data_IF_678891524109
#
_entry.id   IF_678891524109
#
_cell.length_a   1.000
_cell.length_b   1.000
_cell.length_c   1.000
_cell.angle_alpha   90.00
_cell.angle_beta   90.00
_cell.angle_gamma   90.00
#
_symmetry.space_group_name_H-M   'P 1'
#
loop_
_entity.id
_entity.type
_entity.pdbx_description
1 polymer ?
#
# COMPACT_ATOMS: atom_id res chain seq x y z
N UNK A 1 1.08 -27.28 0.07
CA UNK A 1 1.57 -25.84 0.11
C UNK A 1 0.71 -24.74 0.47
N UNK A 2 1.15 -24.37 1.59
CA UNK A 2 0.17 -22.93 1.99
C UNK A 2 0.99 -21.65 1.09
N UNK A 3 -0.01 -21.73 -0.06
CA UNK A 3 0.48 -20.10 -0.93
C UNK A 3 0.90 -18.79 0.15
N UNK A 4 2.07 -18.19 0.31
CA UNK A 4 2.64 -17.71 1.25
C UNK A 4 1.95 -16.28 0.70
N UNK A 5 0.98 -15.78 1.37
CA UNK A 5 -0.06 -15.00 1.11
C UNK A 5 0.35 -13.96 2.20
N UNK A 6 0.35 -12.57 1.59
CA UNK A 6 0.57 -11.32 2.73
C UNK A 6 -0.92 -10.59 2.89
N UNK A 7 -1.08 -9.80 3.38
CA UNK A 7 -2.12 -9.08 3.83
C UNK A 7 -1.74 -7.98 3.93
N UNK A 8 -2.10 -6.70 3.25
CA UNK A 8 -2.67 -5.29 3.75
C UNK A 8 -4.13 -5.45 4.68
N UNK A 9 -3.58 -4.75 6.20
CA UNK A 9 -4.59 -4.40 7.10
C UNK A 9 -4.47 -2.95 6.99
N UNK A 10 -5.66 -1.99 6.57
CA UNK A 10 -6.27 -0.61 6.17
C UNK A 10 -6.88 -0.40 7.83
N UNK A 11 -5.91 0.48 8.81
CA UNK A 11 -6.90 1.21 9.90
C UNK A 11 -7.68 2.45 9.30
N UNK A 12 -8.90 1.70 9.78
CA UNK A 12 -9.97 3.18 9.19
C UNK A 12 -10.15 4.17 10.34
N UNK A 13 -8.89 5.30 10.99
CA UNK A 13 -9.42 6.24 11.67
C UNK A 13 -9.04 7.32 11.35
N UNK A 14 -9.20 7.66 10.00
CA UNK A 14 -9.04 9.27 9.78
C UNK A 14 -10.36 10.06 9.85
N UNK A 15 -11.56 9.52 10.47
CA UNK A 15 -12.30 10.70 10.76
C UNK A 15 -13.09 10.04 12.00
N UNK A 16 -12.77 8.90 12.61
CA UNK A 16 -12.91 8.87 14.14
C UNK A 16 -11.95 8.24 15.07
N UNK A 17 -11.90 8.73 15.97
CA UNK A 17 -10.73 7.84 17.08
C UNK A 17 -11.25 6.56 17.40
N UNK A 18 -10.69 5.83 17.76
CA UNK A 18 -10.66 4.26 18.07
C UNK A 18 -9.47 3.98 19.05
N UNK A 19 -9.88 3.97 20.50
CA UNK A 19 -8.76 4.07 21.22
C UNK A 19 -7.75 2.76 20.99
N UNK A 20 -6.54 2.69 21.49
CA UNK A 20 -5.30 1.71 21.26
C UNK A 20 -5.93 0.63 19.58
N UNK A 21 -6.61 1.25 18.75
CA UNK A 21 -6.68 0.65 17.40
C UNK A 21 -5.12 -0.50 17.22
N UNK A 22 -4.20 0.52 16.93
CA UNK A 22 -2.82 0.13 16.44
C UNK A 22 -2.16 -0.90 17.34
N UNK A 23 -2.18 -0.74 18.58
CA UNK A 23 -1.85 -1.52 19.26
C UNK A 23 -2.66 -3.17 19.37
N UNK A 24 -3.95 -3.02 19.51
CA UNK A 24 -5.03 -4.06 19.37
C UNK A 24 -4.63 -4.69 17.59
N UNK A 25 -4.24 -3.93 16.89
CA UNK A 25 -4.06 -4.65 15.87
C UNK A 25 -2.63 -5.25 15.50
N UNK A 26 -1.38 -4.75 16.26
CA UNK A 26 0.02 -5.72 16.20
C UNK A 26 -0.47 -6.74 17.14
N UNK A 27 -1.02 -6.85 18.53
CA UNK A 27 -1.14 -8.03 19.34
C UNK A 27 -2.43 -9.05 17.78
N UNK A 28 -2.99 -8.61 17.51
CA UNK A 28 -3.46 -9.70 16.55
C UNK A 28 -2.91 -10.48 15.88
N UNK A 29 -2.01 -9.57 14.84
CA UNK A 29 -0.93 -9.89 13.69
C UNK A 29 0.44 -10.67 14.47
N UNK A 30 0.19 -10.54 15.45
CA UNK A 30 1.44 -11.00 16.15
C UNK A 30 1.23 -12.55 16.69
N UNK A 31 -0.48 -12.38 17.50
CA UNK A 31 -0.89 -13.62 17.77
C UNK A 31 -1.48 -14.86 16.73
N UNK A 32 -1.51 -13.80 15.62
CA UNK A 32 -1.53 -14.83 13.74
C UNK A 32 -0.58 -15.34 13.70
N UNK A 33 0.72 -14.74 13.70
CA UNK A 33 1.78 -14.88 13.13
C UNK A 33 2.35 -14.51 11.92
N UNK A 34 1.37 -13.53 11.83
CA UNK A 34 1.57 -12.99 10.46
C UNK A 34 2.60 -11.75 10.26
N UNK A 35 3.60 -11.24 11.07
CA UNK A 35 4.31 -10.26 11.54
C UNK A 35 4.95 -10.09 9.88
N UNK A 36 5.87 -10.83 9.14
CA UNK A 36 6.49 -10.56 8.44
C UNK A 36 5.50 -10.73 6.96
N UNK A 37 4.41 -10.98 7.33
CA UNK A 37 3.57 -10.99 5.65
C UNK A 37 2.54 -9.88 6.42
N UNK A 38 2.88 -8.48 6.85
CA UNK A 38 1.49 -7.89 6.94
C UNK A 38 2.03 -6.30 6.53
N UNK A 39 1.37 -5.48 5.97
CA UNK A 39 1.46 -4.13 5.53
C UNK A 39 0.51 -3.15 5.87
N UNK A 40 0.64 -2.55 6.65
CA UNK A 40 -0.44 -1.61 7.30
C UNK A 40 -0.59 -0.18 7.08
N UNK A 41 -1.46 0.10 6.08
CA UNK A 41 -2.09 1.15 5.61
C UNK A 41 -3.25 1.96 6.28
N UNK A 42 -3.23 3.34 5.71
CA UNK A 42 -4.30 3.80 6.55
C UNK A 42 -3.96 5.64 6.02
N UNK A 43 -5.00 6.41 5.18
CA UNK A 43 -5.12 7.60 5.18
C UNK A 43 -4.68 8.54 6.61
N UNK A 44 -4.69 7.65 8.01
CA UNK A 44 -4.60 8.48 8.97
C UNK A 44 -2.90 8.48 9.45
N UNK A 45 -1.95 9.36 8.51
CA UNK A 45 -0.36 8.73 8.41
C UNK A 45 0.00 9.22 9.79
N UNK A 46 -0.70 9.73 10.67
CA UNK A 46 -0.28 9.75 12.55
C UNK A 46 -0.53 8.27 12.90
N UNK A 47 -1.31 7.49 12.50
CA UNK A 47 -1.56 5.68 13.22
C UNK A 47 -0.20 5.15 12.41
N UNK A 48 0.39 5.32 11.21
CA UNK A 48 0.98 4.70 10.37
C UNK A 48 2.53 5.03 11.79
N UNK A 49 3.10 6.12 12.00
CA UNK A 49 3.89 6.47 12.66
C UNK A 49 3.58 5.89 14.06
N UNK A 50 2.48 6.08 14.50
CA UNK A 50 2.53 5.13 15.79
C UNK A 50 2.76 3.50 15.91
N UNK A 51 2.25 3.17 14.91
CA UNK A 51 2.40 1.49 14.13
C UNK A 51 3.64 1.50 14.47
N UNK A 52 4.87 1.84 13.86
CA UNK A 52 6.33 2.33 13.55
C UNK A 52 7.22 2.53 14.84
N UNK A 53 6.15 3.45 15.27
CA UNK A 53 7.11 3.30 16.89
C UNK A 53 7.06 2.16 17.62
N UNK A 54 6.01 1.27 17.65
CA UNK A 54 5.56 0.25 18.59
C UNK A 54 6.31 -0.70 17.94
N UNK A 55 6.50 -0.72 17.05
CA UNK A 55 7.07 -1.84 15.87
C UNK A 55 7.75 -1.19 14.54
N UNK A 56 8.82 -1.03 15.09
CA UNK A 56 9.95 -0.63 13.98
C UNK A 56 10.69 -1.42 12.25
N UNK A 57 9.83 -2.45 12.71
CA UNK A 57 10.34 -3.51 11.82
C UNK A 57 8.75 -3.43 10.60
N UNK A 58 7.54 -2.88 11.32
CA UNK A 58 6.38 -2.97 10.53
C UNK A 58 6.69 -2.22 8.94
N UNK A 59 6.20 -2.68 8.40
CA UNK A 59 5.77 -2.20 6.96
C UNK A 59 4.50 -1.21 6.77
N UNK A 60 5.00 0.08 6.55
CA UNK A 60 3.62 0.98 6.41
C UNK A 60 3.67 1.40 4.83
N UNK A 61 2.37 1.17 4.43
CA UNK A 61 1.74 2.21 3.27
C UNK A 61 1.01 3.25 3.79
N UNK A 62 1.20 4.60 2.91
CA UNK A 62 0.53 5.95 2.81
C UNK A 62 -0.44 6.00 2.05
N UNK A 63 -1.70 5.55 2.29
CA UNK A 63 -2.61 5.83 1.70
C UNK A 63 -3.23 7.53 1.54
N UNK A 64 -3.46 7.73 0.06
CA UNK A 64 -3.83 9.16 -0.44
C UNK A 64 -4.62 9.22 -1.76
N UNK A 65 -5.61 10.19 -1.94
CA UNK A 65 -6.27 10.38 -2.65
C UNK A 65 -6.53 11.98 -3.55
N UNK A 66 -5.23 12.59 -3.13
CA UNK A 66 -4.63 14.00 -3.55
C UNK A 66 -3.16 13.84 -4.82
N UNK A 67 -3.47 14.72 -5.01
CA UNK A 67 -2.30 14.87 -6.18
C UNK A 67 -0.75 15.77 -5.14
N UNK A 68 -0.54 14.71 -4.66
CA UNK A 68 0.66 14.82 -3.86
C UNK A 68 2.31 15.63 -4.74
N UNK A 69 2.75 16.86 -3.98
CA UNK A 69 4.14 17.37 -5.28
C UNK A 69 5.51 16.21 -3.79
N UNK A 70 5.78 15.35 -4.72
CA UNK A 70 6.80 14.48 -4.31
C UNK A 70 6.09 13.42 -3.07
N UNK A 71 5.37 12.53 -2.93
CA UNK A 71 5.15 12.39 -1.88
C UNK A 71 6.25 10.54 -1.60
N UNK A 72 7.01 10.84 -2.39
CA UNK A 72 8.23 9.14 -2.21
C UNK A 72 8.95 10.31 -1.13
N UNK A 73 9.17 12.05 -0.99
CA UNK A 73 9.94 12.69 -0.20
C UNK A 73 9.24 12.60 1.18
N UNK A 74 8.05 12.81 0.71
CA UNK A 74 7.47 12.55 2.27
C UNK A 74 7.15 11.00 2.92
N UNK A 75 7.14 10.22 2.23
CA UNK A 75 7.41 8.76 2.54
C UNK A 75 9.10 8.48 3.37
N UNK A 76 9.78 8.70 2.90
CA UNK A 76 11.11 9.04 3.12
C UNK A 76 11.00 9.50 4.65
N UNK A 77 10.33 11.34 4.85
CA UNK A 77 10.36 11.71 6.21
C UNK A 77 9.69 10.52 7.13
N UNK A 78 8.52 10.08 6.81
CA UNK A 78 7.93 9.07 7.70
C UNK A 78 8.95 8.16 7.83
N UNK A 79 9.49 7.54 7.26
CA UNK A 79 10.26 6.00 7.68
C UNK A 79 9.40 5.09 7.17
N UNK A 80 8.28 5.33 5.97
CA UNK A 80 7.52 4.28 5.46
C UNK A 80 7.76 3.57 4.04
N UNK A 81 7.61 2.54 3.79
CA UNK A 81 7.63 1.71 2.96
C UNK A 81 7.08 2.00 1.75
N UNK A 82 5.78 1.96 1.69
CA UNK A 82 5.10 1.92 0.43
C UNK A 82 4.06 3.43 0.56
N UNK A 83 4.32 3.70 -0.45
CA UNK A 83 3.07 4.53 -1.58
C UNK A 83 1.50 3.72 -1.68
N UNK A 84 0.66 4.50 -1.47
CA UNK A 84 -0.83 4.03 -2.18
C UNK A 84 -1.43 4.69 -2.25
N UNK A 85 -1.34 5.39 -3.43
CA UNK A 85 -2.04 6.29 -4.12
C UNK A 85 -3.44 5.80 -4.57
N UNK A 86 -4.33 6.72 -5.02
CA UNK A 86 -5.78 6.53 -5.76
C UNK A 86 -4.85 6.32 -7.43
N UNK A 87 -5.49 5.35 -7.74
CA UNK A 87 -4.65 4.82 -9.46
C UNK A 87 -4.80 5.88 -10.32
N UNK A 88 -6.28 6.75 -10.23
CA UNK A 88 -6.35 7.85 -11.30
C UNK A 88 -5.80 9.11 -10.79
N UNK A 89 -4.79 9.37 -9.86
CA UNK A 89 -4.04 10.48 -9.76
C UNK A 89 -3.16 10.77 -10.86
N UNK A 90 -3.12 11.82 -11.36
CA UNK A 90 -2.14 11.87 -12.53
C UNK A 90 -0.43 12.21 -12.14
N UNK A 91 -0.38 12.40 -11.56
CA UNK A 91 0.94 11.78 -11.03
C UNK A 91 1.97 10.70 -11.51
N UNK A 92 1.04 9.55 -11.60
CA UNK A 92 1.19 8.45 -12.77
C UNK A 92 1.79 8.57 -13.66
N UNK A 93 1.53 9.82 -14.45
CA UNK A 93 1.82 10.10 -15.11
C UNK A 93 2.96 10.72 -15.42
N UNK A 94 3.81 11.20 -14.24
CA UNK A 94 4.93 11.92 -14.61
C UNK A 94 6.25 11.00 -13.70
N UNK A 95 5.81 9.74 -13.68
CA UNK A 95 7.56 8.86 -13.45
C UNK A 95 7.64 8.63 -11.68
N UNK A 96 5.87 9.07 -10.67
CA UNK A 96 6.42 8.96 -9.27
C UNK A 96 6.82 7.39 -8.99
N UNK A 97 6.02 6.30 -10.00
CA UNK A 97 6.33 4.50 -9.81
C UNK A 97 8.01 4.60 -9.61
N UNK A 98 8.54 5.20 -10.88
CA UNK A 98 10.00 4.54 -11.17
C UNK A 98 10.59 5.80 -9.85
N UNK A 99 10.38 7.24 -9.73
CA UNK A 99 10.72 7.73 -8.30
C UNK A 99 10.64 7.16 -7.43
N UNK A 100 9.57 6.91 -6.61
CA UNK A 100 9.43 5.92 -5.63
C UNK A 100 10.63 4.46 -5.45
N UNK A 101 10.81 3.71 -6.79
CA UNK A 101 11.42 2.88 -7.22
C UNK A 101 12.82 3.45 -6.63
N UNK A 102 13.65 4.09 -7.17
CA UNK A 102 14.53 4.69 -7.03
C UNK A 102 15.55 4.75 -5.10
N UNK A 103 14.11 5.12 -4.77
CA UNK A 103 14.02 5.21 -3.42
C UNK A 103 13.86 4.17 -2.55
N UNK A 104 13.83 3.12 -3.28
CA UNK A 104 13.51 1.75 -2.26
C UNK A 104 12.19 1.51 -2.11
N UNK A 105 10.78 2.46 -2.30
CA UNK A 105 9.65 2.69 -2.03
C UNK A 105 8.90 1.45 -3.09
N UNK A 106 7.84 0.85 -2.37
CA UNK A 106 6.77 -0.08 -3.16
C UNK A 106 5.81 1.10 -3.19
N UNK A 107 5.19 0.78 -4.63
CA UNK A 107 3.68 1.74 -5.38
C UNK A 107 2.73 0.24 -4.94
N UNK A 108 1.32 0.62 -4.63
CA UNK A 108 0.01 -0.50 -4.36
C UNK A 108 -0.72 0.46 -4.40
N UNK A 109 -1.40 0.32 -6.13
CA UNK A 109 -2.37 1.47 -6.26
C UNK A 109 -3.64 0.96 -5.82
N UNK A 110 -4.72 1.27 -5.87
CA UNK A 110 -6.27 1.56 -5.45
C UNK A 110 -7.51 2.04 -5.91
N UNK A 111 -8.67 1.73 -6.06
CA UNK A 111 -9.11 0.89 -6.13
C UNK A 111 -9.49 0.14 -7.86
N UNK A 112 -8.74 -0.69 -8.50
CA UNK A 112 -8.08 -0.77 -9.67
C UNK A 112 -9.64 -2.19 -10.04
N UNK A 113 -10.74 -1.48 -11.13
CA UNK A 113 -11.60 -2.95 -11.29
C UNK A 113 -11.16 -3.33 -13.21
N UNK A 114 -11.38 -2.12 -13.56
CA UNK A 114 -11.59 -2.10 -15.08
C UNK A 114 -10.56 -2.15 -15.66
N UNK A 115 -10.42 -3.68 -16.56
CA UNK A 115 -8.97 -4.12 -17.04
C UNK A 115 -8.42 -3.12 -17.94
N UNK A 116 -8.95 -2.28 -18.66
CA UNK A 116 -7.79 -1.15 -19.22
C UNK A 116 -6.93 -0.41 -17.62
N UNK A 117 -7.69 -0.53 -16.82
CA UNK A 117 -6.70 0.31 -16.01
C UNK A 117 -5.54 -0.55 -15.19
N UNK A 118 -6.37 -1.96 -14.85
CA UNK A 118 -5.45 -3.27 -14.62
C UNK A 118 -4.15 -3.62 -15.18
N UNK A 119 -4.45 -3.22 -16.55
CA UNK A 119 -3.31 -3.27 -17.68
C UNK A 119 -2.06 -2.07 -17.58
N UNK A 120 -2.78 -0.72 -17.81
CA UNK A 120 -1.90 0.43 -17.60
C UNK A 120 -0.86 0.38 -16.14
N UNK A 121 -1.85 -0.05 -15.05
CA UNK A 121 -1.04 -0.01 -13.79
C UNK A 121 0.08 -1.10 -13.85
N UNK A 122 -0.46 -2.50 -14.40
CA UNK A 122 0.77 -3.53 -14.94
C UNK A 122 1.85 -2.64 -15.60
N UNK A 123 1.64 -2.66 -16.31
CA UNK A 123 2.65 -1.59 -17.66
C UNK A 123 3.57 -0.39 -16.63
N UNK A 124 2.98 0.37 -15.99
CA UNK A 124 3.36 0.95 -15.25
C UNK A 124 4.36 0.48 -13.90
N UNK A 125 4.78 -0.82 -13.81
CA UNK A 125 5.32 -1.68 -13.17
C UNK A 125 4.96 -1.18 -11.27
N UNK A 126 3.59 -1.40 -11.21
CA UNK A 126 3.15 -0.91 -9.59
C UNK A 126 3.49 -2.40 -8.93
N UNK A 127 3.82 -2.22 -7.93
CA UNK A 127 4.51 -3.64 -6.93
C UNK A 127 3.00 -4.26 -6.79
N UNK A 128 2.06 -3.23 -6.13
CA UNK A 128 0.57 -3.40 -5.99
C UNK A 128 -0.60 -3.39 -6.70
N UNK A 129 -1.59 -3.96 -6.95
CA UNK A 129 -2.54 -3.72 -7.29
C UNK A 129 -4.11 -4.40 -6.58
N UNK A 130 -4.67 -2.80 -6.20
CA UNK A 130 -5.82 -3.76 -4.79
C UNK A 130 -7.14 -3.48 -5.98
N UNK A 131 -7.22 -4.35 -5.99
CA UNK A 131 -8.80 -4.69 -6.98
C UNK A 131 -9.95 -5.56 -5.99
N UNK A 132 -11.37 -5.29 -6.68
CA UNK A 132 -12.22 -6.09 -6.09
C UNK A 132 -12.97 -7.25 -6.95
N UNK A 133 -11.62 -7.74 -8.13
CA UNK A 133 -11.56 -8.91 -8.98
C UNK A 133 -10.37 -9.34 -9.17
N UNK A 134 -9.40 -9.86 -7.64
CA UNK A 134 -8.43 -10.16 -8.10
C UNK A 134 -8.07 -11.26 -8.93
N UNK A 135 -9.22 -11.93 -9.70
CA UNK A 135 -9.16 -13.29 -10.78
C UNK A 135 -8.64 -12.27 -11.89
N UNK A 136 -9.54 -11.30 -12.61
CA UNK A 136 -9.45 -10.35 -13.48
C UNK A 136 -8.11 -9.99 -13.33
N UNK A 137 -7.79 -9.19 -12.17
CA UNK A 137 -6.44 -9.03 -12.15
C UNK A 137 -4.71 -9.37 -12.54
N UNK A 138 -4.80 -11.24 -12.01
CA UNK A 138 -4.31 -11.92 -11.92
C UNK A 138 -3.98 -12.26 -13.54
N UNK A 139 -5.01 -12.26 -14.02
CA UNK A 139 -4.92 -12.53 -15.48
C UNK A 139 -4.19 -11.13 -16.30
N UNK A 140 -4.74 -10.50 -15.93
CA UNK A 140 -3.92 -9.16 -16.81
C UNK A 140 -2.65 -9.15 -16.52
N UNK A 141 -2.20 -9.29 -15.06
CA UNK A 141 -1.03 -9.28 -15.05
C UNK A 141 -0.37 -10.36 -15.62
N UNK A 142 -0.54 -11.96 -16.19
CA UNK A 142 -0.31 -12.62 -16.87
C UNK A 142 0.36 -12.50 -18.33
N UNK A 143 -0.67 -11.48 -18.52
CA UNK A 143 -0.95 -11.02 -20.25
C UNK A 143 0.40 -9.81 -19.98
N UNK A 144 0.34 -8.91 -19.48
CA UNK A 144 1.37 -8.47 -19.80
C UNK A 144 3.26 -8.06 -19.28
N UNK A 145 3.28 -9.44 -17.73
CA UNK A 145 4.90 -9.58 -17.33
C UNK A 145 4.94 -10.95 -18.29
N UNK A 146 4.20 -11.45 -18.95
CA UNK A 146 4.35 -12.83 -19.54
C UNK A 146 4.17 -13.82 -18.56
#
# INVERSE_FOLDING_TARGET
RERGLSVNIELKNSRAAFPALEEKTLEAVEKAGMREKTIYSSFNHYSLLKVHRLDPNAVCGLLYDAMLYQPWDYARQLGVQALHPHFSEPTFVTGEVEAAHRLGLSVNVWTVNEEADLRRMAEMDCDGIISNYPDVALRVLREVRG
#
